data_IF_186517371741
#
_entry.id   IF_186517371741
#
_cell.length_a   1.000
_cell.length_b   1.000
_cell.length_c   1.000
_cell.angle_alpha   90.00
_cell.angle_beta   90.00
_cell.angle_gamma   90.00
#
_symmetry.space_group_name_H-M   'P 1'
#
loop_
_entity.id
_entity.type
_entity.pdbx_description
1 polymer ?
#
# COMPACT_ATOMS: atom_id res chain seq x y z
N UNK A 1 -17.31 -25.68 -0.75
CA UNK A 1 -16.90 -24.26 -0.08
C UNK A 1 -17.21 -22.84 -0.92
N UNK A 2 -17.16 -21.77 -1.04
CA UNK A 2 -16.96 -20.89 -1.50
C UNK A 2 -15.01 -20.30 -1.55
N UNK A 3 -14.84 -20.46 -3.52
CA UNK A 3 -13.36 -19.97 -3.12
C UNK A 3 -12.83 -19.30 -2.34
N UNK A 4 -13.72 -17.69 -2.36
CA UNK A 4 -13.14 -16.57 -1.54
C UNK A 4 -13.26 -17.43 0.05
N UNK A 5 -13.66 -18.45 1.25
CA UNK A 5 -13.82 -18.67 2.51
C UNK A 5 -12.40 -19.54 1.95
N UNK A 6 -11.92 -20.61 1.63
CA UNK A 6 -10.84 -21.19 1.28
C UNK A 6 -9.51 -19.97 0.94
N UNK A 7 -9.52 -19.59 0.06
CA UNK A 7 -8.71 -18.38 -0.03
C UNK A 7 -8.38 -17.43 1.85
N UNK A 8 -9.40 -16.95 2.06
CA UNK A 8 -9.55 -16.59 3.67
C UNK A 8 -8.58 -17.78 4.62
N UNK A 9 -9.12 -18.83 4.35
CA UNK A 9 -8.51 -19.67 5.63
C UNK A 9 -6.98 -20.11 5.04
N UNK A 10 -6.76 -20.25 4.14
CA UNK A 10 -4.92 -19.86 3.93
C UNK A 10 -4.18 -19.21 4.14
N UNK A 11 -4.84 -17.73 3.93
CA UNK A 11 -4.28 -16.74 4.41
C UNK A 11 -3.93 -16.26 6.09
N UNK A 12 -5.05 -16.67 6.50
CA UNK A 12 -5.19 -17.39 8.20
C UNK A 12 -4.36 -18.44 8.64
N UNK A 13 -3.72 -19.23 7.77
CA UNK A 13 -2.74 -19.97 7.76
C UNK A 13 -1.35 -19.58 7.39
N UNK A 14 -1.33 -18.68 7.15
CA UNK A 14 0.17 -17.53 6.59
C UNK A 14 0.80 -18.30 5.26
N UNK A 15 -0.22 -18.80 4.31
CA UNK A 15 0.33 -18.81 3.41
C UNK A 15 0.68 -17.85 1.99
N UNK A 16 1.70 -17.45 1.41
CA UNK A 16 1.76 -17.05 0.98
C UNK A 16 0.77 -17.06 -0.55
N UNK A 17 0.44 -15.25 -1.46
CA UNK A 17 -0.32 -15.50 -2.07
C UNK A 17 0.04 -16.55 -3.36
N UNK A 18 1.49 -16.96 -3.85
CA UNK A 18 1.80 -17.57 -4.76
C UNK A 18 1.37 -19.30 -3.93
N UNK A 19 1.54 -19.36 -3.14
CA UNK A 19 1.43 -20.77 -2.57
C UNK A 19 -0.09 -21.11 -2.50
N UNK A 20 -0.92 -20.37 -2.58
CA UNK A 20 -2.55 -20.25 -2.42
C UNK A 20 -2.23 -20.84 -3.50
N UNK A 21 -2.22 -19.74 -4.74
CA UNK A 21 -2.55 -19.83 -6.47
C UNK A 21 -2.44 -21.14 -6.75
N UNK A 22 -1.18 -21.74 -6.21
CA UNK A 22 -0.95 -23.52 -6.71
C UNK A 22 -1.73 -24.24 -6.26
N UNK A 23 -1.98 -24.39 -4.52
CA UNK A 23 -2.93 -25.22 -3.83
C UNK A 23 -4.24 -24.70 -4.06
N UNK A 24 -5.09 -24.08 -5.01
CA UNK A 24 -5.93 -23.48 -5.47
C UNK A 24 -6.42 -24.32 -7.26
N UNK A 25 -5.13 -24.06 -7.80
CA UNK A 25 -4.92 -24.70 -9.18
C UNK A 25 -4.73 -25.98 -9.28
N UNK A 26 -4.73 -26.51 -8.32
CA UNK A 26 -4.31 -28.11 -8.42
C UNK A 26 -5.35 -28.81 -8.16
N UNK A 27 -6.66 -27.99 -7.37
CA UNK A 27 -7.99 -28.24 -7.66
C UNK A 27 -9.24 -27.91 -7.90
N UNK A 28 -8.22 -27.40 -9.11
CA UNK A 28 -8.74 -27.43 -10.83
C UNK A 28 -9.64 -25.67 -10.90
N UNK A 29 -9.28 -25.10 -9.87
CA UNK A 29 -9.85 -23.65 -9.87
C UNK A 29 -8.90 -22.98 -10.89
N UNK A 30 -9.94 -21.68 -11.78
CA UNK A 30 -9.11 -21.07 -12.46
C UNK A 30 -8.15 -19.91 -12.17
N UNK A 31 -7.09 -19.67 -12.40
CA UNK A 31 -6.46 -18.78 -11.89
C UNK A 31 -7.00 -17.21 -12.27
N UNK A 32 -7.93 -16.97 -13.05
CA UNK A 32 -9.00 -16.17 -12.86
C UNK A 32 -9.84 -15.71 -11.16
N UNK A 33 -10.72 -16.97 -11.42
CA UNK A 33 -11.14 -17.44 -10.10
C UNK A 33 -10.40 -16.89 -8.84
N UNK A 34 -8.89 -17.15 -8.59
CA UNK A 34 -8.18 -17.18 -7.35
C UNK A 34 -7.60 -15.92 -7.05
N UNK A 35 -7.36 -15.30 -8.39
CA UNK A 35 -7.33 -13.84 -8.28
C UNK A 35 -8.34 -12.65 -7.79
N UNK A 36 -9.57 -13.05 -8.21
CA UNK A 36 -10.79 -12.46 -7.88
C UNK A 36 -10.67 -13.01 -6.64
N UNK A 37 -10.68 -14.04 -6.05
CA UNK A 37 -10.85 -14.07 -4.28
C UNK A 37 -10.08 -13.54 -3.63
N UNK A 38 -8.91 -13.62 -3.89
CA UNK A 38 -7.85 -12.95 -3.33
C UNK A 38 -7.95 -11.61 -2.83
N UNK A 39 -8.23 -10.94 -4.07
CA UNK A 39 -8.54 -9.26 -4.19
C UNK A 39 -9.58 -8.65 -3.15
N UNK A 40 -10.96 -9.95 -3.47
CA UNK A 40 -12.17 -9.79 -2.58
C UNK A 40 -12.13 -10.30 -0.64
N UNK A 41 -10.82 -11.35 -0.42
CA UNK A 41 -10.18 -11.29 0.33
C UNK A 41 -9.99 -10.26 1.44
N UNK A 42 -8.90 -9.65 0.82
CA UNK A 42 -8.29 -8.75 1.23
C UNK A 42 -9.24 -7.21 1.25
N UNK A 43 -10.51 -7.14 0.69
CA UNK A 43 -11.29 -6.30 0.60
C UNK A 43 -12.43 -6.45 1.70
N UNK A 44 -12.17 -7.71 2.09
CA UNK A 44 -13.32 -8.61 3.33
C UNK A 44 -12.38 -8.06 4.42
N UNK A 45 -11.08 -8.23 4.44
CA UNK A 45 -9.98 -8.35 5.73
C UNK A 45 -9.90 -6.55 6.20
N UNK A 46 -10.19 -6.00 5.64
CA UNK A 46 -10.02 -4.40 4.96
C UNK A 46 -11.63 -3.71 5.87
N UNK A 47 -12.90 -4.44 5.32
CA UNK A 47 -13.78 -3.93 6.02
C UNK A 47 -13.69 -4.55 7.39
N UNK A 48 -13.44 -5.57 7.67
CA UNK A 48 -13.93 -6.42 8.83
C UNK A 48 -12.50 -5.86 9.99
N UNK A 49 -11.38 -5.35 9.79
CA UNK A 49 -10.39 -5.08 10.52
C UNK A 49 -10.71 -3.90 11.62
N UNK A 50 -11.84 -3.35 11.36
CA UNK A 50 -12.16 -2.14 12.25
C UNK A 50 -12.60 -2.46 14.07
N UNK A 51 -12.72 -3.90 13.93
CA UNK A 51 -12.95 -3.90 15.47
C UNK A 51 -12.48 -5.65 16.24
N UNK A 52 -11.52 -5.70 15.84
CA UNK A 52 -10.45 -6.09 16.95
C UNK A 52 -8.91 -5.91 17.15
N UNK A 53 -8.51 -6.03 18.26
CA UNK A 53 -7.46 -5.45 18.98
C UNK A 53 -6.24 -5.46 18.43
N UNK A 54 -5.15 -4.66 18.11
CA UNK A 54 -4.50 -4.42 18.16
C UNK A 54 -2.69 -5.54 18.79
N UNK A 55 -1.93 -5.65 17.54
CA UNK A 55 -0.51 -6.06 17.67
C UNK A 55 0.15 -5.84 16.69
N UNK A 56 0.72 -4.91 16.92
CA UNK A 56 2.08 -4.40 16.21
C UNK A 56 2.77 -5.61 15.22
N UNK A 57 2.90 -5.20 14.29
CA UNK A 57 3.81 -4.08 13.52
C UNK A 57 3.78 -3.58 11.83
N UNK A 58 3.95 -2.48 11.85
CA UNK A 58 4.36 -1.66 10.46
C UNK A 58 4.35 -2.73 9.11
N UNK A 59 4.04 -2.21 7.58
CA UNK A 59 3.88 -0.54 6.74
C UNK A 59 3.36 -0.56 5.90
N UNK A 60 2.55 -0.13 4.89
CA UNK A 60 2.30 1.37 5.17
C UNK A 60 1.35 2.17 4.06
N UNK A 61 0.97 3.36 4.26
CA UNK A 61 -0.26 4.14 3.32
C UNK A 61 -1.57 2.83 3.04
N UNK A 62 -2.27 3.64 3.39
CA UNK A 62 -3.90 3.73 2.69
C UNK A 62 -4.07 5.35 2.46
N UNK A 63 -4.41 5.81 1.65
CA UNK A 63 -5.07 7.06 1.34
C UNK A 63 -6.49 7.19 0.70
N UNK A 64 -7.57 8.02 1.66
CA UNK A 64 -8.90 7.33 1.83
C UNK A 64 -9.08 9.01 0.24
N UNK A 65 -9.99 9.00 -0.11
CA UNK A 65 -10.26 9.98 -0.29
C UNK A 65 -11.85 10.03 -0.74
N UNK A 66 -12.38 10.97 0.10
CA UNK A 66 -14.27 11.18 0.22
C UNK A 66 -14.61 11.79 -1.24
N UNK A 67 -15.65 9.96 -2.31
CA UNK A 67 -16.39 10.59 -2.97
C UNK A 67 -17.13 11.70 -3.91
N UNK A 68 -17.37 10.83 -4.79
CA UNK A 68 -18.21 11.80 -6.25
C UNK A 68 -18.96 10.77 -6.87
N UNK A 69 -20.51 11.39 -6.75
CA UNK A 69 -21.83 10.88 -7.96
C UNK A 69 -21.78 9.58 -8.91
N UNK A 70 -22.57 9.19 -8.75
CA UNK A 70 -22.43 8.08 -10.00
C UNK A 70 -23.53 8.89 -11.29
N UNK A 71 -22.54 8.71 -12.60
CA UNK A 71 -23.31 8.98 -13.61
C UNK A 71 -23.05 7.46 -14.54
N UNK A 72 -24.64 7.44 -15.34
CA UNK A 72 -25.06 5.86 -16.21
C UNK A 72 -24.13 5.84 -17.34
N UNK A 73 -23.73 4.77 -17.59
CA UNK A 73 -23.03 4.47 -18.78
C UNK A 73 -23.21 3.34 -19.64
N UNK A 74 -23.22 3.00 -20.92
CA UNK A 74 -23.65 1.88 -21.63
C UNK A 74 -23.01 0.87 -21.48
N UNK A 75 -23.47 -0.38 -22.32
CA UNK A 75 -23.25 -1.77 -22.41
C UNK A 75 -21.98 -1.69 -23.64
N UNK A 76 -21.11 -1.95 -22.87
CA UNK A 76 -19.89 -2.06 -23.43
C UNK A 76 -19.50 -3.48 -23.85
N UNK A 77 -19.44 -3.82 -25.26
CA UNK A 77 -19.19 -5.38 -25.73
C UNK A 77 -18.20 -6.15 -25.77
N UNK A 78 -18.04 -7.41 -25.47
CA UNK A 78 -17.51 -8.58 -25.04
C UNK A 78 -15.96 -8.11 -26.08
N UNK A 79 -15.03 -8.11 -25.79
CA UNK A 79 -13.36 -8.81 -26.38
C UNK A 79 -13.27 -9.43 -25.74
N UNK A 80 -12.81 -10.87 -26.84
CA UNK A 80 -12.40 -12.48 -26.53
C UNK A 80 -10.96 -11.85 -25.79
N UNK A 81 -10.19 -12.68 -24.82
CA UNK A 81 -9.22 -12.58 -24.24
C UNK A 81 -8.48 -13.52 -25.33
N UNK A 82 -7.12 -13.34 -25.59
CA UNK A 82 -6.17 -13.88 -26.22
C UNK A 82 -4.80 -14.54 -25.48
N UNK A 83 -5.22 -15.86 -24.98
CA UNK A 83 -4.39 -16.00 -23.78
C UNK A 83 -2.86 -16.64 -24.74
N UNK A 84 -1.91 -15.68 -24.39
CA UNK A 84 -0.62 -16.23 -25.06
C UNK A 84 0.41 -17.73 -24.53
N UNK A 85 0.01 -18.41 -24.88
CA UNK A 85 0.89 -19.84 -25.00
C UNK A 85 2.34 -20.22 -25.08
N UNK A 86 3.08 -19.67 -24.22
CA UNK A 86 4.64 -20.11 -24.62
C UNK A 86 4.69 -21.15 -25.19
N UNK A 87 5.01 -21.87 -26.11
CA UNK A 87 4.99 -23.17 -26.66
C UNK A 87 6.97 -23.23 -26.79
N UNK A 88 7.13 -24.07 -25.92
CA UNK A 88 8.69 -24.26 -25.36
C UNK A 88 8.98 -25.41 -26.52
N UNK A 89 8.97 -25.43 -27.97
CA UNK A 89 9.84 -26.72 -28.54
C UNK A 89 11.54 -26.67 -28.53
N UNK A 90 12.30 -27.14 -28.07
CA UNK A 90 13.61 -27.89 -28.06
C UNK A 90 14.26 -27.71 -29.44
N UNK A 91 15.38 -27.09 -29.95
CA UNK A 91 15.91 -27.18 -31.06
C UNK A 91 16.45 -28.36 -31.37
N UNK A 92 16.49 -29.12 -32.08
CA UNK A 92 17.70 -30.42 -32.55
C UNK A 92 18.26 -30.06 -33.95
N UNK A 93 19.31 -29.85 -33.94
CA UNK A 93 20.58 -29.92 -35.18
C UNK A 93 20.15 -31.15 -35.83
N UNK A 94 19.81 -30.86 -37.09
CA UNK A 94 19.85 -31.91 -37.90
C UNK A 94 21.04 -31.25 -38.87
N UNK A 95 22.09 -32.40 -39.14
CA UNK A 95 22.94 -32.52 -39.80
C UNK A 95 22.65 -32.34 -41.39
N UNK A 96 23.50 -31.73 -42.28
CA UNK A 96 23.24 -32.35 -43.50
C UNK A 96 24.32 -33.60 -43.83
N UNK A 97 23.10 -34.83 -44.47
CA UNK A 97 23.41 -35.61 -45.47
C UNK A 97 22.94 -35.59 -46.69
N UNK A 98 23.38 -35.70 -48.07
CA UNK A 98 22.58 -35.03 -49.12
C UNK A 98 23.12 -36.87 -49.87
N UNK A 99 22.06 -37.29 -49.92
CA UNK A 99 22.71 -38.74 -50.58
C UNK A 99 21.10 -38.84 -51.97
N UNK A 100 21.89 -39.31 -53.36
CA UNK A 100 20.79 -38.97 -53.82
C UNK A 100 19.85 -40.62 -54.58
N UNK A 101 18.79 -40.24 -54.47
CA UNK A 101 17.74 -41.49 -54.67
C UNK A 101 16.84 -40.75 -55.96
N UNK A 102 16.55 -41.80 -57.20
CA UNK A 102 15.63 -41.04 -57.88
C UNK A 102 14.34 -41.58 -57.88
N UNK A 103 13.46 -40.80 -57.63
CA UNK A 103 11.80 -41.28 -57.77
C UNK A 103 11.19 -40.90 -58.39
N UNK A 104 11.05 -40.98 -59.99
CA UNK A 104 9.99 -40.78 -60.57
C UNK A 104 8.41 -40.41 -60.55
N UNK A 105 7.86 -39.39 -60.36
CA UNK A 105 6.66 -39.13 -60.02
C UNK A 105 6.02 -37.53 -59.79
N UNK A 106 5.25 -37.23 -61.22
CA UNK A 106 4.49 -35.87 -61.26
C UNK A 106 5.81 -34.75 -60.62
N UNK A 107 6.48 -34.38 -61.98
CA UNK A 107 7.30 -33.45 -62.35
C UNK A 107 6.38 -31.82 -62.83
N UNK A 108 5.62 -31.41 -61.52
CA UNK A 108 5.31 -29.85 -61.37
C UNK A 108 6.77 -29.21 -61.76
N UNK A 109 7.07 -29.02 -62.54
CA UNK A 109 8.31 -27.57 -62.46
C UNK A 109 7.47 -26.99 -61.85
N UNK A 110 7.87 -26.16 -60.21
CA UNK A 110 8.16 -25.38 -59.66
C UNK A 110 9.14 -24.55 -60.09
N UNK A 111 8.47 -23.35 -60.62
CA UNK A 111 9.23 -22.53 -61.54
C UNK A 111 9.74 -21.66 -60.20
N UNK A 112 11.52 -21.60 -59.95
CA UNK A 112 12.06 -20.81 -59.19
C UNK A 112 12.02 -19.38 -59.13
N UNK A 113 11.34 -18.88 -59.98
CA UNK A 113 11.24 -17.32 -60.15
C UNK A 113 9.63 -17.27 -59.36
N UNK A 114 8.17 -17.77 -59.97
CA UNK A 114 7.26 -18.12 -59.12
C UNK A 114 7.58 -18.72 -57.68
N UNK A 115 8.33 -19.39 -56.82
CA UNK A 115 8.67 -19.66 -55.36
C UNK A 115 9.43 -18.39 -54.79
N UNK A 116 10.18 -17.29 -55.72
CA UNK A 116 10.70 -16.15 -55.27
C UNK A 116 9.36 -15.32 -55.32
N UNK A 117 8.45 -15.23 -55.94
CA UNK A 117 7.46 -14.32 -56.16
C UNK A 117 6.50 -14.11 -54.45
N UNK A 118 6.40 -15.63 -54.43
CA UNK A 118 5.66 -16.09 -52.96
C UNK A 118 6.47 -15.96 -51.90
N UNK A 119 7.57 -16.27 -52.19
CA UNK A 119 8.53 -15.47 -50.99
C UNK A 119 8.56 -14.32 -50.79
N UNK A 120 8.81 -13.23 -51.77
CA UNK A 120 8.71 -11.65 -51.47
C UNK A 120 7.28 -11.25 -51.39
N UNK A 121 6.17 -11.98 -51.70
CA UNK A 121 5.19 -11.33 -51.11
C UNK A 121 4.81 -11.94 -49.30
N UNK A 122 4.88 -13.01 -49.43
CA UNK A 122 5.01 -12.82 -47.76
C UNK A 122 5.64 -12.53 -47.12
N UNK A 123 7.19 -12.04 -47.08
CA UNK A 123 8.26 -11.24 -46.52
C UNK A 123 7.44 -9.93 -46.69
N UNK A 124 6.59 -9.56 -47.54
CA UNK A 124 6.25 -7.85 -47.72
C UNK A 124 5.45 -7.81 -46.66
N UNK A 125 4.34 -8.62 -46.47
CA UNK A 125 2.84 -9.13 -45.85
C UNK A 125 3.49 -9.24 -44.26
N UNK A 126 4.51 -9.99 -43.84
CA UNK A 126 4.74 -10.32 -43.08
C UNK A 126 6.05 -8.84 -42.03
N UNK A 127 6.36 -8.02 -43.06
CA UNK A 127 7.08 -6.93 -42.81
C UNK A 127 6.36 -5.74 -42.39
N UNK A 128 5.53 -5.78 -43.32
CA UNK A 128 3.77 -5.11 -42.85
C UNK A 128 3.47 -4.92 -41.89
N UNK A 129 3.20 -6.66 -41.53
CA UNK A 129 2.32 -6.74 -39.85
C UNK A 129 3.37 -6.57 -38.93
N UNK A 130 4.72 -6.85 -38.57
CA UNK A 130 5.59 -6.18 -38.00
C UNK A 130 5.76 -4.47 -37.74
N UNK A 131 5.41 -4.15 -38.85
CA UNK A 131 5.33 -2.79 -39.21
C UNK A 131 4.15 -2.10 -38.56
N UNK A 132 3.49 -3.03 -38.25
CA UNK A 132 1.60 -2.68 -38.20
C UNK A 132 1.91 -2.43 -36.62
N UNK A 133 2.57 -3.56 -36.03
CA UNK A 133 2.77 -4.43 -34.64
C UNK A 133 4.10 -3.55 -33.88
N UNK A 134 4.99 -3.07 -34.41
CA UNK A 134 5.93 -1.88 -34.07
C UNK A 134 5.43 -0.84 -34.09
N UNK A 135 4.09 -0.65 -35.12
CA UNK A 135 3.58 0.71 -35.67
C UNK A 135 3.26 1.83 -34.99
N UNK A 136 3.93 2.01 -33.37
CA UNK A 136 3.35 3.09 -32.53
C UNK A 136 4.65 3.22 -32.02
N UNK A 137 5.73 3.31 -31.98
CA UNK A 137 7.06 3.62 -31.06
C UNK A 137 6.97 5.08 -30.96
N UNK A 138 6.59 5.59 -31.78
CA UNK A 138 5.94 6.92 -31.50
C UNK A 138 4.64 7.37 -31.21
N UNK A 139 3.81 7.04 -30.83
CA UNK A 139 2.54 6.99 -29.59
C UNK A 139 2.91 6.28 -28.49
N UNK A 140 3.98 5.45 -28.61
CA UNK A 140 4.14 5.01 -27.00
C UNK A 140 5.09 5.72 -26.34
N UNK A 141 5.81 6.46 -27.61
CA UNK A 141 6.82 7.30 -26.64
C UNK A 141 5.86 8.87 -26.42
N UNK A 142 4.93 9.45 -26.87
CA UNK A 142 3.66 10.25 -26.82
C UNK A 142 3.50 10.18 -25.41
N UNK A 143 2.61 8.42 -25.55
CA UNK A 143 1.73 8.00 -24.24
C UNK A 143 3.03 7.87 -23.30
N UNK A 144 3.91 7.58 -23.39
CA UNK A 144 5.15 7.62 -22.19
C UNK A 144 5.68 8.97 -21.51
N UNK A 145 5.81 10.12 -22.28
CA UNK A 145 5.85 11.35 -21.87
C UNK A 145 4.94 11.88 -21.28
N UNK A 146 3.63 11.73 -21.45
CA UNK A 146 2.32 12.17 -20.94
C UNK A 146 1.90 11.58 -19.85
N UNK A 147 2.63 9.97 -19.19
CA UNK A 147 2.39 9.85 -18.19
C UNK A 147 3.47 10.40 -17.38
N UNK A 148 4.66 10.05 -17.46
CA UNK A 148 5.85 10.70 -16.98
C UNK A 148 5.75 12.43 -16.44
N UNK A 149 5.06 13.04 -17.61
CA UNK A 149 4.64 14.37 -17.07
C UNK A 149 3.75 15.06 -15.78
N UNK A 150 2.20 13.43 -16.08
CA UNK A 150 1.29 13.32 -15.17
C UNK A 150 1.73 13.12 -13.92
N UNK A 151 2.41 11.96 -13.95
CA UNK A 151 3.04 11.30 -12.70
C UNK A 151 4.54 12.45 -12.13
N UNK A 152 5.34 13.29 -12.80
CA UNK A 152 5.93 14.59 -12.12
C UNK A 152 4.54 15.53 -11.40
N UNK A 153 4.16 15.51 -11.98
CA UNK A 153 2.59 16.53 -11.45
C UNK A 153 2.21 16.77 -10.30
N UNK A 154 1.88 14.75 -10.52
CA UNK A 154 1.41 14.05 -8.83
C UNK A 154 2.49 14.28 -7.74
N UNK A 155 3.83 13.82 -8.40
CA UNK A 155 5.07 13.82 -6.95
C UNK A 155 5.12 15.45 -6.62
N UNK A 156 5.02 16.49 -7.73
CA UNK A 156 5.15 17.86 -7.04
C UNK A 156 3.91 17.85 -6.25
N UNK A 157 2.64 18.33 -6.40
CA UNK A 157 1.67 17.67 -5.64
C UNK A 157 1.44 17.28 -3.79
N UNK A 158 2.55 16.00 -4.11
CA UNK A 158 2.66 15.60 -2.76
C UNK A 158 3.68 16.32 -1.91
N UNK A 159 4.61 16.65 -2.70
CA UNK A 159 5.74 17.39 -2.35
C UNK A 159 5.04 18.91 -1.57
N UNK A 160 4.72 19.59 -2.20
CA UNK A 160 3.42 20.73 -1.87
C UNK A 160 2.59 20.26 -0.91
N UNK A 161 1.79 18.84 -0.35
CA UNK A 161 0.99 18.67 0.29
C UNK A 161 2.38 18.27 1.48
N UNK A 162 3.07 17.32 1.36
CA UNK A 162 4.30 17.24 2.57
C UNK A 162 4.94 18.03 3.29
N UNK A 163 5.10 19.57 2.41
CA UNK A 163 5.28 20.97 3.25
C UNK A 163 4.42 21.21 4.11
N UNK A 164 3.46 21.35 3.58
CA UNK A 164 1.95 21.83 4.25
C UNK A 164 2.02 21.05 5.58
N UNK A 165 1.78 20.32 5.58
CA UNK A 165 2.10 18.88 6.89
C UNK A 165 2.89 19.41 7.70
N UNK A 166 4.14 19.34 7.35
CA UNK A 166 5.41 19.48 8.07
C UNK A 166 5.17 20.85 8.73
N UNK A 167 4.56 22.07 8.02
CA UNK A 167 4.58 23.75 8.38
C UNK A 167 3.76 23.44 9.92
N UNK A 168 2.51 22.63 9.42
CA UNK A 168 1.33 22.58 10.09
C UNK A 168 1.78 21.52 11.79
N UNK A 169 2.72 20.66 11.38
CA UNK A 169 3.27 20.12 12.73
C UNK A 169 3.81 20.98 13.42
N UNK A 170 4.85 21.66 12.68
CA UNK A 170 5.95 22.60 13.28
C UNK A 170 4.83 24.09 14.13
N UNK A 171 4.07 24.50 13.71
CA UNK A 171 3.10 25.48 14.24
C UNK A 171 2.51 24.80 15.45
N UNK A 172 1.82 23.20 15.23
CA UNK A 172 1.40 22.83 16.30
C UNK A 172 2.20 22.62 17.37
N UNK A 173 3.30 21.88 17.16
CA UNK A 173 4.51 21.81 18.53
C UNK A 173 4.84 23.55 18.86
N UNK A 174 4.54 24.18 18.18
CA UNK A 174 5.22 25.64 18.59
C UNK A 174 4.05 26.39 19.75
N UNK A 175 2.60 25.81 19.29
CA UNK A 175 1.40 26.31 20.11
C UNK A 175 1.57 25.59 21.50
N UNK A 176 1.84 24.07 21.22
CA UNK A 176 1.86 23.37 22.54
C UNK A 176 2.78 23.39 23.90
N UNK A 177 4.43 24.00 22.83
CA UNK A 177 5.12 24.23 23.71
C UNK A 177 4.71 25.85 24.56
N UNK A 178 4.26 26.62 23.45
CA UNK A 178 3.66 27.88 24.45
C UNK A 178 2.95 27.13 25.43
N UNK A 179 1.60 26.55 25.12
CA UNK A 179 0.82 26.41 26.07
C UNK A 179 1.41 25.88 27.09
N UNK A 180 2.09 25.00 27.30
CA UNK A 180 2.80 24.13 27.87
C UNK A 180 3.80 25.13 28.88
N UNK A 181 4.34 26.53 28.53
CA UNK A 181 4.99 27.25 29.34
C UNK A 181 3.39 28.17 29.59
N UNK A 182 2.57 28.41 29.38
CA UNK A 182 1.47 29.49 30.27
C UNK A 182 1.30 28.36 31.63
N UNK A 183 0.92 26.94 31.13
CA UNK A 183 -0.01 26.13 32.53
C UNK A 183 1.64 25.90 33.41
N UNK A 184 3.21 25.29 33.03
CA UNK A 184 4.04 25.70 33.93
C UNK A 184 3.84 27.09 35.05
N UNK A 185 4.00 27.87 34.09
CA UNK A 185 3.77 29.58 35.02
C UNK A 185 2.73 29.60 35.48
N UNK A 186 1.59 29.31 35.75
CA UNK A 186 0.73 29.33 36.30
C UNK A 186 0.25 27.95 37.25
N UNK A 187 0.81 26.68 37.15
CA UNK A 187 1.08 26.36 38.10
C UNK A 187 2.09 26.72 39.26
N UNK A 188 3.29 27.49 38.81
CA UNK A 188 4.59 28.46 39.51
C UNK A 188 3.66 29.00 40.40
N UNK A 189 2.67 30.13 39.62
CA UNK A 189 1.97 30.92 40.92
C UNK A 189 0.56 30.29 41.51
N UNK A 190 0.34 29.29 41.54
CA UNK A 190 -0.50 28.50 42.01
C UNK A 190 0.41 27.93 43.37
N UNK A 191 1.83 27.33 43.53
CA UNK A 191 2.16 26.82 44.24
C UNK A 191 2.79 27.59 45.08
N UNK A 192 3.22 29.53 44.03
CA UNK A 192 3.71 30.24 45.59
C UNK A 192 2.46 30.74 46.11
N UNK A 193 1.03 30.97 45.35
CA UNK A 193 0.56 31.69 46.19
C UNK A 193 -0.22 30.70 47.35
N UNK A 194 -0.51 29.23 47.05
CA UNK A 194 -0.84 27.78 47.85
C UNK A 194 0.22 27.94 49.14
N UNK A 195 1.87 28.16 48.94
CA UNK A 195 3.28 28.50 49.75
C UNK A 195 2.86 29.57 50.72
N UNK A 196 2.31 30.95 49.81
CA UNK A 196 2.04 31.97 51.15
C UNK A 196 0.48 31.77 51.72
N UNK A 197 -0.20 30.80 51.60
CA UNK A 197 -1.49 30.86 52.77
C UNK A 197 -0.71 29.64 53.17
N UNK A 198 0.07 28.37 52.76
CA UNK A 198 0.24 27.03 54.15
C UNK A 198 1.30 27.75 55.14
N UNK A 199 2.03 28.60 54.89
CA UNK A 199 3.27 28.81 55.74
C UNK A 199 2.69 29.39 56.92
N UNK A 200 1.47 30.65 56.93
CA UNK A 200 1.08 31.04 57.97
C UNK A 200 -0.11 30.19 58.69
N UNK A 201 -0.30 29.57 58.32
CA UNK A 201 -1.43 27.97 58.78
C UNK A 201 -0.27 26.98 59.52
N UNK A 202 0.70 26.71 58.79
CA UNK A 202 1.21 25.83 59.61
C UNK A 202 2.10 26.07 60.75
N UNK A 203 2.30 28.11 60.51
CA UNK A 203 2.65 27.98 61.68
C UNK A 203 2.09 28.97 62.87
N UNK A 204 0.95 29.11 62.93
CA UNK A 204 -0.10 29.40 63.59
C UNK A 204 -0.69 28.02 64.64
N UNK A 205 -0.53 26.66 63.54
CA UNK A 205 -0.83 25.55 64.02
C UNK A 205 0.36 25.00 64.70
N UNK A 206 1.76 25.38 64.98
CA UNK A 206 2.82 24.89 65.57
C UNK A 206 2.93 26.12 67.07
N UNK A 207 2.53 27.22 66.69
CA UNK A 207 2.34 28.36 67.74
C UNK A 207 1.49 27.61 68.31
N UNK A 208 -0.30 27.50 68.13
CA UNK A 208 -0.62 26.96 69.24
C UNK A 208 -0.73 25.95 69.64
N UNK A 209 -0.15 25.14 69.29
CA UNK A 209 0.78 23.71 69.72
C UNK A 209 1.91 23.92 70.92
N UNK A 210 2.66 24.99 70.79
CA UNK A 210 3.61 25.34 71.72
C UNK A 210 2.99 25.86 72.94
N UNK A 211 2.24 26.69 72.68
CA UNK A 211 1.11 27.65 73.73
C UNK A 211 0.69 26.67 74.62
N UNK A 212 -0.20 25.67 73.71
CA UNK A 212 -0.84 24.71 74.46
C UNK A 212 0.29 23.87 75.70
N UNK A 213 1.10 23.41 75.32
CA UNK A 213 2.38 22.71 76.32
C UNK A 213 3.07 23.71 77.23
N UNK A 214 3.29 25.13 76.83
CA UNK A 214 3.84 25.97 78.22
C UNK A 214 2.66 26.27 78.82
N UNK A 215 1.53 26.65 78.67
CA UNK A 215 0.29 26.45 79.74
C UNK A 215 0.29 25.30 80.99
N UNK A 216 0.89 23.65 80.26
CA UNK A 216 0.12 22.85 80.47
C UNK A 216 1.87 22.80 81.91
N UNK A 217 3.37 23.47 81.69
CA UNK A 217 4.01 23.21 82.47
C UNK A 217 3.78 24.44 83.70
N UNK A 218 3.35 25.34 83.69
CA UNK A 218 2.97 26.33 84.67
C UNK A 218 1.71 25.98 86.12
N UNK A 219 0.76 25.16 85.61
CA UNK A 219 -0.28 24.80 86.30
C UNK A 219 0.25 23.71 86.58
N UNK A 220 1.35 23.11 86.55
CA UNK A 220 2.07 22.44 87.53
C UNK A 220 3.08 22.88 88.95
N UNK A 221 3.12 23.73 88.59
CA UNK A 221 4.32 24.53 89.32
C UNK A 221 3.24 25.40 90.66
N UNK A 222 1.87 26.06 90.20
CA UNK A 222 1.35 26.50 91.28
C UNK A 222 0.21 25.45 92.39
N UNK A 223 0.17 23.79 92.27
CA UNK A 223 -0.06 23.29 93.13
C UNK A 223 0.98 22.48 94.14
N UNK A 224 1.97 22.92 94.24
CA UNK A 224 3.20 22.57 95.11
C UNK A 224 3.72 23.81 96.11
N UNK A 225 2.95 24.59 96.43
CA UNK A 225 2.97 25.67 97.65
C UNK A 225 1.87 25.53 98.49
#
# INVERSE_FOLDING_TARGET
MAILDQVIQMQKEGKENPEILRALQEQGISASEINEAINQSQIKTALNGNQMENQEQQSIMSNEVPGQVQEPQAPAAEAPVETTQENYYAQTPQGYDQEYDSGAGYGGTVDPDSVTEIAQQVVEEEFKNYKKKTGDVASFKTTTEEKIEALGSRIKRIEDSIDKIQHAIIQKVGEFGENTNYIRKDLENLHNTTSKLMNPLIDNLNATKKHSTRKKSHAKKKSKK
#
